data_IF_532747949237
#
_entry.id   IF_532747949237
#
_cell.length_a   1.000
_cell.length_b   1.000
_cell.length_c   1.000
_cell.angle_alpha   90.00
_cell.angle_beta   90.00
_cell.angle_gamma   90.00
#
_symmetry.space_group_name_H-M   'P 1'
#
loop_
_entity.id
_entity.type
_entity.pdbx_description
1 polymer ?
#
# COMPACT_ATOMS: atom_id res chain seq x y z
N UNK A 1 -17.93 -7.52 44.55
CA UNK A 1 -16.96 -7.74 43.40
C UNK A 1 -17.45 -9.28 42.58
N UNK A 2 -17.49 -10.60 42.95
CA UNK A 2 -17.58 -11.78 42.56
C UNK A 2 -19.01 -12.25 42.29
N UNK A 3 -20.21 -11.64 42.94
CA UNK A 3 -21.37 -11.75 42.28
C UNK A 3 -21.55 -10.89 40.95
N UNK A 4 -21.12 -9.67 40.78
CA UNK A 4 -21.61 -9.03 39.63
C UNK A 4 -21.16 -9.91 38.15
N UNK A 5 -19.43 -10.35 38.89
CA UNK A 5 -18.75 -10.49 37.68
C UNK A 5 -19.46 -12.08 37.35
N UNK A 6 -20.02 -13.20 38.08
CA UNK A 6 -20.68 -14.23 37.96
C UNK A 6 -22.16 -13.77 37.10
N UNK A 7 -22.44 -12.90 37.75
CA UNK A 7 -24.38 -12.03 36.89
C UNK A 7 -23.67 -11.61 35.11
N UNK A 8 -22.63 -11.65 35.37
CA UNK A 8 -21.68 -10.67 34.06
C UNK A 8 -21.32 -12.20 32.88
N UNK A 9 -20.99 -12.70 34.13
CA UNK A 9 -20.61 -14.10 33.02
C UNK A 9 -21.82 -15.52 32.46
N UNK A 10 -23.28 -14.61 33.34
CA UNK A 10 -24.40 -15.80 32.79
C UNK A 10 -24.32 -15.98 31.39
N UNK A 11 -25.12 -16.95 30.92
CA UNK A 11 -25.18 -16.82 29.22
C UNK A 11 -26.42 -15.63 29.09
N UNK A 12 -27.38 -15.07 29.57
CA UNK A 12 -28.18 -14.08 29.21
C UNK A 12 -27.61 -12.88 29.03
N UNK A 13 -26.84 -12.32 29.79
CA UNK A 13 -25.96 -11.51 30.10
C UNK A 13 -24.82 -11.24 29.08
N UNK A 14 -24.19 -12.21 28.53
CA UNK A 14 -22.95 -12.71 27.71
C UNK A 14 -23.78 -12.85 25.78
N UNK A 15 -24.77 -12.94 26.21
CA UNK A 15 -25.79 -12.57 24.68
C UNK A 15 -26.52 -11.30 24.67
N UNK A 16 -26.74 -10.33 25.95
CA UNK A 16 -27.41 -9.33 25.73
C UNK A 16 -25.83 -8.36 25.35
N UNK A 17 -24.54 -8.39 26.07
CA UNK A 17 -23.73 -7.81 25.45
C UNK A 17 -23.01 -8.39 24.20
N UNK A 18 -23.05 -9.04 23.70
CA UNK A 18 -22.89 -9.90 22.14
C UNK A 18 -23.80 -8.98 21.33
N UNK A 19 -25.30 -8.65 21.76
CA UNK A 19 -26.08 -7.70 21.01
C UNK A 19 -25.78 -6.76 21.34
N UNK A 20 -25.24 -6.09 22.15
CA UNK A 20 -24.75 -4.57 22.41
C UNK A 20 -24.14 -4.48 21.73
N UNK A 21 -22.75 -5.32 21.17
CA UNK A 21 -21.81 -5.10 20.60
C UNK A 21 -22.35 -5.14 19.08
N UNK A 22 -22.71 -5.83 18.60
CA UNK A 22 -22.95 -5.76 17.41
C UNK A 22 -24.19 -4.67 16.95
N UNK A 23 -24.77 -4.37 17.68
CA UNK A 23 -25.45 -2.86 17.95
C UNK A 23 -24.54 -1.61 17.35
N UNK A 24 -23.37 -1.60 18.89
CA UNK A 24 -23.12 -0.78 18.15
C UNK A 24 -21.48 -0.90 16.88
N UNK A 25 -21.22 -1.53 16.98
CA UNK A 25 -20.95 -2.13 15.26
C UNK A 25 -21.61 -1.72 14.06
N UNK A 26 -22.96 -2.36 14.12
CA UNK A 26 -23.65 -1.34 13.30
C UNK A 26 -24.14 0.19 13.28
N UNK A 27 -24.11 0.37 14.63
CA UNK A 27 -24.66 2.21 14.17
C UNK A 27 -23.10 3.32 14.06
N UNK A 28 -21.87 2.53 14.16
CA UNK A 28 -20.72 2.87 14.07
C UNK A 28 -20.76 3.17 12.24
N UNK A 29 -20.82 2.02 11.27
CA UNK A 29 -20.69 1.39 10.10
C UNK A 29 -22.11 2.88 9.57
N UNK A 30 -22.97 3.52 10.25
CA UNK A 30 -23.76 4.57 9.61
C UNK A 30 -22.88 5.63 9.33
N UNK A 31 -21.68 6.25 9.93
CA UNK A 31 -21.20 7.28 9.39
C UNK A 31 -19.91 6.86 8.67
N UNK A 32 -19.08 7.72 8.15
CA UNK A 32 -17.30 7.71 7.88
C UNK A 32 -16.96 6.47 8.52
N UNK A 33 -16.46 5.67 8.36
CA UNK A 33 -15.84 4.49 8.55
C UNK A 33 -14.25 4.69 7.69
N UNK A 34 -13.01 4.57 8.21
CA UNK A 34 -11.45 4.75 8.08
C UNK A 34 -11.24 3.59 6.90
N UNK A 35 -10.72 3.70 5.94
CA UNK A 35 -10.50 2.62 5.23
C UNK A 35 -9.59 2.37 5.23
N UNK A 36 -8.50 2.67 6.15
CA UNK A 36 -7.31 2.13 6.59
C UNK A 36 -6.84 2.27 7.76
N UNK A 37 -7.05 1.27 8.76
CA UNK A 37 -6.72 2.02 10.23
C UNK A 37 -5.16 1.23 10.27
N UNK A 38 -3.88 1.45 10.97
CA UNK A 38 -2.32 1.06 10.75
C UNK A 38 -2.39 0.94 13.08
N UNK A 39 -2.26 0.22 13.24
CA UNK A 39 -1.95 -0.57 14.79
C UNK A 39 -0.30 -0.77 14.97
N UNK A 40 0.51 -0.09 16.20
CA UNK A 40 1.83 -0.44 16.48
C UNK A 40 0.95 -0.85 18.07
N UNK A 41 1.08 -2.00 18.00
CA UNK A 41 0.76 -3.38 18.85
C UNK A 41 2.05 -3.44 19.94
N UNK A 42 1.72 -2.24 20.63
CA UNK A 42 2.68 -2.46 21.85
C UNK A 42 2.36 -2.65 23.24
N UNK A 43 2.95 -3.06 24.34
CA UNK A 43 2.66 -3.01 25.54
C UNK A 43 2.50 -4.72 26.20
N UNK A 44 3.16 -6.00 24.86
CA UNK A 44 2.80 -7.14 25.38
C UNK A 44 3.93 -7.68 26.74
N UNK A 45 4.84 -6.89 26.72
CA UNK A 45 5.93 -7.31 27.47
C UNK A 45 5.82 -6.84 28.59
N UNK A 46 5.07 -5.66 28.75
CA UNK A 46 4.97 -5.08 30.08
C UNK A 46 3.78 -5.59 30.68
N UNK A 47 3.11 -6.36 29.87
CA UNK A 47 1.31 -6.24 30.10
C UNK A 47 1.92 -8.02 31.36
N UNK A 48 2.79 -9.02 30.25
CA UNK A 48 3.34 -10.03 31.25
C UNK A 48 3.80 -10.05 32.24
N UNK A 49 4.87 -8.67 32.38
CA UNK A 49 5.64 -8.59 33.80
C UNK A 49 4.48 -8.11 34.59
N UNK A 50 3.44 -7.12 34.59
CA UNK A 50 2.59 -6.93 35.38
C UNK A 50 1.56 -8.16 35.76
N UNK A 51 1.18 -9.29 34.81
CA UNK A 51 0.60 -9.90 35.49
C UNK A 51 1.29 -11.40 35.40
N UNK A 52 2.18 -11.47 36.11
CA UNK A 52 3.72 -12.40 36.26
C UNK A 52 2.87 -13.51 35.63
N UNK A 53 3.18 -13.11 34.08
CA UNK A 53 2.97 -14.48 33.15
C UNK A 53 4.28 -14.09 32.03
N UNK A 54 4.61 -15.52 31.50
CA UNK A 54 5.90 -15.50 30.74
C UNK A 54 5.66 -14.51 29.53
N UNK A 55 6.60 -13.92 29.03
CA UNK A 55 6.62 -12.93 27.80
C UNK A 55 6.08 -13.97 27.06
N UNK A 56 6.30 -15.06 26.15
CA UNK A 56 5.86 -15.49 25.28
C UNK A 56 4.14 -15.55 25.53
N UNK A 57 3.65 -15.85 26.59
CA UNK A 57 1.72 -15.72 27.12
C UNK A 57 1.62 -14.20 26.87
N UNK A 58 2.11 -13.41 27.35
CA UNK A 58 2.07 -11.39 27.15
C UNK A 58 1.50 -11.70 25.53
N UNK A 59 3.15 -12.23 24.36
CA UNK A 59 2.15 -12.38 22.72
C UNK A 59 1.21 -13.20 22.48
N UNK A 60 1.03 -14.01 22.73
CA UNK A 60 -0.20 -14.77 22.49
C UNK A 60 -1.45 -14.39 22.94
N UNK A 61 -1.67 -13.53 24.02
CA UNK A 61 -2.70 -12.70 24.12
C UNK A 61 -3.42 -11.61 23.71
N UNK A 62 -1.35 -11.15 23.34
CA UNK A 62 -1.70 -9.91 22.30
C UNK A 62 -2.13 -10.73 20.65
N UNK A 63 -2.03 -11.83 20.19
CA UNK A 63 -2.66 -12.32 19.02
C UNK A 63 -3.70 -12.39 19.06
N UNK A 64 -4.27 -13.08 20.19
CA UNK A 64 -5.97 -12.56 20.57
C UNK A 64 -7.03 -11.72 20.67
N UNK A 65 -6.08 -10.36 20.86
CA UNK A 65 -6.55 -8.96 20.96
C UNK A 65 -6.44 -8.39 19.42
N UNK A 66 -5.75 -8.72 18.27
CA UNK A 66 -5.65 -8.44 17.23
C UNK A 66 -6.35 -8.85 16.73
N UNK A 67 -6.70 -10.40 16.90
CA UNK A 67 -8.24 -11.45 16.36
C UNK A 67 -9.74 -10.87 16.55
N UNK A 68 -9.60 -10.07 17.86
CA UNK A 68 -10.85 -9.21 18.40
C UNK A 68 -11.18 -7.91 17.87
N UNK A 69 -10.22 -7.62 17.50
CA UNK A 69 -9.92 -5.96 17.03
C UNK A 69 -9.83 -6.47 15.03
N UNK A 70 -9.26 -7.43 14.70
CA UNK A 70 -9.64 -7.29 13.16
C UNK A 70 -11.23 -7.64 12.74
N UNK A 71 -11.46 -8.42 14.08
CA UNK A 71 -13.07 -8.98 13.61
C UNK A 71 -14.00 -7.31 13.74
N UNK A 72 -13.94 -6.84 15.22
CA UNK A 72 -14.20 -5.10 15.14
C UNK A 72 -13.96 -4.36 13.81
N UNK A 73 -13.06 -4.22 13.11
CA UNK A 73 -12.82 -3.44 12.02
C UNK A 73 -13.40 -4.23 10.98
N UNK A 74 -13.33 -5.17 10.42
CA UNK A 74 -14.16 -5.72 9.08
C UNK A 74 -15.44 -5.51 9.39
N UNK A 75 -16.44 -5.95 10.35
CA UNK A 75 -17.46 -5.62 10.34
C UNK A 75 -17.60 -4.57 10.53
N UNK A 76 -17.19 -3.48 11.20
CA UNK A 76 -17.11 -1.77 10.78
C UNK A 76 -17.17 -1.70 9.43
N UNK A 77 -16.83 -2.10 8.52
CA UNK A 77 -16.40 -1.60 7.20
C UNK A 77 -14.90 -1.22 6.80
N UNK A 78 -13.98 -1.53 7.90
CA UNK A 78 -12.75 -1.10 7.26
C UNK A 78 -11.82 -2.22 6.23
N UNK A 79 -11.55 -1.22 5.45
CA UNK A 79 -11.00 -2.72 4.21
C UNK A 79 -9.51 -3.05 4.48
N UNK A 80 -8.63 -2.28 4.80
CA UNK A 80 -7.29 -1.96 4.83
C UNK A 80 -7.15 -2.14 6.70
N UNK A 81 -6.27 -3.27 7.01
CA UNK A 81 -5.94 -2.86 8.72
C UNK A 81 -4.24 -3.02 8.17
N UNK A 82 -3.52 -2.48 9.09
CA UNK A 82 -1.87 -2.74 9.13
C UNK A 82 -1.42 -2.64 10.57
N UNK A 83 -0.51 -3.60 10.86
CA UNK A 83 -0.01 -4.13 11.75
C UNK A 83 1.18 -3.97 12.14
N UNK A 84 2.20 -3.73 12.60
CA UNK A 84 3.34 -3.17 13.60
C UNK A 84 4.09 -4.83 14.38
N UNK A 85 4.51 -5.73 13.69
CA UNK A 85 4.46 -7.36 14.50
C UNK A 85 5.73 -6.87 14.39
N UNK A 86 7.44 -6.62 13.64
CA UNK A 86 8.43 -7.02 14.23
C UNK A 86 9.02 -5.50 13.55
N UNK A 87 9.67 -4.58 14.21
CA UNK A 87 10.99 -3.84 13.46
C UNK A 87 12.06 -4.61 13.43
N UNK A 88 12.71 -3.91 12.13
CA UNK A 88 14.52 -4.37 12.34
C UNK A 88 15.09 -3.94 13.17
N UNK A 89 15.06 -2.35 13.91
CA UNK A 89 15.54 -2.33 15.03
C UNK A 89 15.56 -3.38 15.90
N UNK A 90 14.91 -4.32 16.15
CA UNK A 90 14.33 -5.30 17.03
C UNK A 90 15.74 -6.49 17.03
N UNK A 91 16.39 -6.19 15.95
CA UNK A 91 17.25 -7.63 15.11
C UNK A 91 18.52 -6.45 15.92
N UNK A 92 18.47 -5.99 16.99
CA UNK A 92 19.85 -4.96 18.28
C UNK A 92 19.51 -6.30 19.35
N UNK A 93 18.64 -6.90 19.53
CA UNK A 93 18.23 -7.65 20.87
C UNK A 93 19.56 -8.76 20.56
N UNK A 94 19.34 -9.82 21.74
CA UNK A 94 19.71 -11.34 21.88
C UNK A 94 19.17 -11.81 20.49
N UNK A 95 20.07 -12.85 20.60
CA UNK A 95 19.84 -13.86 19.11
C UNK A 95 18.92 -15.17 19.85
N UNK A 96 18.76 -15.26 21.05
CA UNK A 96 18.13 -15.88 21.86
C UNK A 96 16.22 -15.25 21.23
N UNK A 97 16.03 -14.17 21.49
CA UNK A 97 15.03 -13.32 21.64
C UNK A 97 14.77 -13.24 20.68
N UNK A 98 15.55 -13.08 19.37
CA UNK A 98 15.42 -12.98 18.04
C UNK A 98 14.95 -14.17 17.61
N UNK A 99 15.52 -15.26 17.88
CA UNK A 99 14.82 -16.50 17.15
C UNK A 99 13.64 -17.29 17.91
N UNK A 100 13.17 -16.69 19.28
CA UNK A 100 12.48 -16.78 19.53
C UNK A 100 10.69 -15.88 19.25
N UNK A 101 11.37 -14.88 18.41
CA UNK A 101 10.26 -14.37 17.62
C UNK A 101 10.08 -14.68 16.83
N UNK A 102 10.89 -15.33 15.96
CA UNK A 102 11.03 -15.75 14.62
C UNK A 102 9.91 -16.75 14.53
N UNK A 103 10.09 -17.37 15.74
CA UNK A 103 9.40 -19.23 16.22
C UNK A 103 7.93 -18.81 16.26
N UNK A 104 7.55 -17.70 16.98
CA UNK A 104 6.47 -17.38 17.30
C UNK A 104 5.72 -16.64 16.42
N UNK A 105 6.41 -15.31 14.95
CA UNK A 105 5.46 -15.06 14.00
C UNK A 105 5.18 -16.29 12.99
N UNK A 106 6.39 -17.50 12.75
CA UNK A 106 5.97 -18.91 12.28
C UNK A 106 4.73 -19.34 12.82
N UNK A 107 4.85 -19.64 13.89
CA UNK A 107 3.29 -20.09 15.65
C UNK A 107 2.25 -19.80 14.47
N UNK A 108 2.23 -17.78 14.65
CA UNK A 108 1.35 -16.88 14.62
C UNK A 108 1.03 -16.78 12.92
N UNK A 109 1.37 -16.67 12.11
CA UNK A 109 1.06 -16.48 10.83
C UNK A 109 0.62 -18.26 10.71
N UNK A 110 1.01 -19.43 10.95
CA UNK A 110 0.14 -20.89 10.39
C UNK A 110 -1.09 -20.57 11.13
N UNK A 111 -1.06 -19.76 12.43
CA UNK A 111 -2.08 -19.80 13.06
C UNK A 111 -3.48 -19.48 11.97
N UNK A 112 -3.11 -17.89 11.85
CA UNK A 112 -3.63 -16.99 11.20
C UNK A 112 -4.00 -17.63 9.81
N UNK A 113 -3.35 -18.17 9.09
CA UNK A 113 -3.45 -19.21 7.82
C UNK A 113 -4.49 -20.03 7.90
N UNK A 114 -4.25 -21.51 8.96
CA UNK A 114 -4.45 -22.35 8.81
C UNK A 114 -6.14 -22.90 9.98
N UNK A 115 -6.06 -22.06 10.53
CA UNK A 115 -7.56 -21.65 11.28
C UNK A 115 -8.28 -20.22 11.53
N UNK A 116 -7.32 -19.97 10.57
CA UNK A 116 -8.13 -18.01 9.83
C UNK A 116 -10.03 -18.08 9.38
N UNK A 117 -10.69 -18.69 10.19
CA UNK A 117 -12.24 -18.15 10.54
C UNK A 117 -12.60 -16.44 9.97
N UNK A 118 -11.32 -15.98 10.56
CA UNK A 118 -11.60 -14.37 10.79
C UNK A 118 -11.16 -13.88 9.03
N UNK A 119 -10.80 -14.28 8.98
CA UNK A 119 -9.78 -14.32 7.63
C UNK A 119 -10.96 -14.56 6.26
N UNK A 120 -11.12 -15.88 6.69
CA UNK A 120 -11.80 -16.74 5.31
C UNK A 120 -13.39 -16.07 5.22
N UNK A 121 -13.74 -15.79 6.45
CA UNK A 121 -15.17 -15.18 7.04
C UNK A 121 -15.61 -13.76 6.33
N UNK A 122 -14.42 -13.05 6.40
CA UNK A 122 -14.64 -11.19 6.22
C UNK A 122 -13.49 -11.67 4.28
N UNK A 123 -13.09 -12.54 3.61
CA UNK A 123 -12.34 -12.13 2.67
C UNK A 123 -10.98 -11.61 2.81
N UNK A 124 -10.90 -11.83 3.73
CA UNK A 124 -9.47 -10.73 3.81
C UNK A 124 -8.47 -11.38 3.26
N UNK A 125 -7.46 -10.86 2.60
CA UNK A 125 -6.11 -10.87 1.91
C UNK A 125 -4.95 -10.72 2.88
N UNK A 126 -3.74 -11.47 3.22
CA UNK A 126 -3.16 -11.13 4.04
C UNK A 126 -1.97 -10.91 3.34
N UNK A 127 -0.74 -9.92 3.37
CA UNK A 127 0.46 -9.56 2.96
C UNK A 127 1.13 -9.16 4.02
N UNK A 128 2.51 -9.72 3.68
CA UNK A 128 3.87 -9.67 4.45
C UNK A 128 4.51 -8.38 4.00
N UNK A 129 4.64 -7.24 4.87
CA UNK A 129 5.52 -6.25 3.99
C UNK A 129 6.56 -6.40 5.02
N UNK A 130 7.85 -5.63 4.26
CA UNK A 130 8.94 -5.81 5.15
C UNK A 130 10.35 -6.51 4.03
N UNK A 131 11.67 -6.46 4.69
CA UNK A 131 12.52 -6.47 4.71
C UNK A 131 13.30 -8.57 4.85
N UNK A 132 12.89 -8.96 3.14
CA UNK A 132 12.46 -10.86 2.92
C UNK A 132 13.83 -11.29 3.55
N UNK A 133 15.24 -10.15 3.19
CA UNK A 133 16.69 -11.15 3.37
C UNK A 133 16.96 -11.32 4.49
N UNK A 134 16.16 -10.27 6.07
CA UNK A 134 16.59 -10.60 7.43
C UNK A 134 15.68 -12.15 8.07
N UNK A 135 15.21 -13.09 7.03
CA UNK A 135 14.09 -13.86 7.43
C UNK A 135 14.66 -15.38 7.43
N UNK A 136 14.44 -16.81 7.79
CA UNK A 136 14.91 -17.47 7.82
C UNK A 136 14.24 -18.69 6.83
N UNK A 137 15.02 -19.16 6.04
CA UNK A 137 13.96 -19.98 5.03
C UNK A 137 12.96 -20.68 5.43
N UNK A 138 12.40 -21.02 6.31
CA UNK A 138 11.37 -22.12 6.57
C UNK A 138 10.38 -20.59 7.58
N UNK A 139 10.83 -19.16 7.93
CA UNK A 139 9.89 -18.86 8.14
C UNK A 139 9.03 -18.21 6.79
N UNK A 140 10.32 -17.73 5.89
CA UNK A 140 9.69 -17.50 4.38
C UNK A 140 8.70 -18.55 3.45
N UNK A 141 8.66 -19.32 4.07
CA UNK A 141 8.08 -20.74 3.07
C UNK A 141 6.79 -20.42 3.90
N UNK A 142 6.69 -20.42 5.10
CA UNK A 142 5.25 -20.06 5.95
C UNK A 142 4.81 -18.59 5.66
N UNK A 143 5.02 -17.54 5.16
CA UNK A 143 4.69 -16.20 4.81
C UNK A 143 4.25 -16.85 3.50
N UNK A 144 5.00 -17.16 2.44
CA UNK A 144 4.30 -17.37 1.20
C UNK A 144 3.35 -18.45 0.85
N UNK A 145 3.17 -19.20 2.15
CA UNK A 145 1.55 -20.24 1.74
C UNK A 145 0.90 -19.44 2.04
N UNK A 146 0.98 -18.53 3.42
CA UNK A 146 0.37 -17.57 3.98
C UNK A 146 -0.75 -16.59 3.28
N UNK A 147 0.48 -15.85 2.12
CA UNK A 147 -0.03 -15.08 1.55
C UNK A 147 -0.77 -15.66 -0.13
N UNK A 148 -0.58 -16.65 -0.31
CA UNK A 148 -0.79 -17.79 -1.39
C UNK A 148 -2.36 -18.12 -0.70
N UNK A 149 -2.02 -19.24 0.31
CA UNK A 149 -3.75 -19.28 0.83
C UNK A 149 -5.31 -18.18 0.91
N UNK A 150 -4.59 -16.98 0.89
CA UNK A 150 -5.31 -15.94 1.36
C UNK A 150 -5.44 -15.36 -0.46
N UNK A 151 -4.50 -15.34 -0.87
CA UNK A 151 -5.04 -14.90 -2.05
C UNK A 151 -6.53 -15.30 -3.07
N UNK A 152 -6.70 -16.40 -2.21
CA UNK A 152 -8.32 -16.81 -3.20
C UNK A 152 -9.42 -16.38 -2.70
N UNK A 153 -9.43 -15.17 -2.01
CA UNK A 153 -10.42 -14.87 -1.21
C UNK A 153 -10.33 -13.72 -2.36
N UNK A 154 -11.69 -12.79 -2.77
CA UNK A 154 -11.87 -11.91 -3.79
C UNK A 154 -11.65 -10.65 -3.10
N UNK A 155 -10.72 -10.73 -2.01
CA UNK A 155 -10.21 -9.14 -2.08
C UNK A 155 -10.67 -7.79 -1.62
N UNK A 156 -11.91 -8.26 -0.71
CA UNK A 156 -12.73 -6.87 0.00
C UNK A 156 -12.11 -6.35 1.30
N UNK A 157 -11.02 -7.10 1.85
CA UNK A 157 -10.74 -6.52 2.58
C UNK A 157 -8.94 -7.23 3.32
N UNK A 158 -7.67 -6.98 3.36
CA UNK A 158 -6.57 -6.74 3.08
C UNK A 158 -5.56 -6.81 4.80
N UNK A 159 -4.97 -7.48 5.09
CA UNK A 159 -4.85 -7.59 6.18
C UNK A 159 -3.21 -7.67 5.77
N UNK A 160 -2.34 -5.91 5.98
CA UNK A 160 -0.95 -6.07 6.23
C UNK A 160 0.00 -6.25 7.33
N UNK A 161 0.79 -7.36 7.39
CA UNK A 161 1.82 -7.29 8.60
C UNK A 161 3.07 -7.26 8.28
N UNK A 162 3.59 -5.81 8.63
CA UNK A 162 4.91 -5.65 8.82
C UNK A 162 5.79 -6.17 9.82
N UNK A 163 6.67 -7.27 8.74
CA UNK A 163 7.72 -7.57 9.47
C UNK A 163 8.69 -8.40 8.32
N UNK A 164 10.12 -8.36 8.81
CA UNK A 164 10.67 -7.28 9.25
C UNK A 164 10.11 -5.84 8.82
N UNK A 165 10.01 -5.03 9.14
CA UNK A 165 9.62 -3.81 8.90
C UNK A 165 9.98 -2.21 9.69
N UNK A 166 10.94 -1.18 8.87
CA UNK A 166 11.29 0.04 9.39
C UNK A 166 10.96 1.16 7.92
N UNK A 167 10.20 1.86 8.19
CA UNK A 167 9.56 3.05 6.87
C UNK A 167 10.62 3.56 6.53
N UNK A 168 11.82 4.21 7.15
CA UNK A 168 13.17 4.49 6.42
C UNK A 168 13.60 3.51 5.23
N UNK A 169 13.68 2.08 6.14
CA UNK A 169 14.29 1.22 4.65
C UNK A 169 12.97 1.25 3.56
N UNK A 170 11.72 0.95 3.63
CA UNK A 170 10.60 0.70 2.42
C UNK A 170 11.13 2.00 2.18
N UNK A 171 10.98 3.18 2.36
CA UNK A 171 11.67 4.83 1.17
C UNK A 171 12.76 4.55 0.42
N UNK A 172 13.50 4.00 1.33
CA UNK A 172 14.76 3.63 0.65
C UNK A 172 15.12 2.72 -0.63
N UNK A 173 14.16 1.24 -0.33
CA UNK A 173 14.13 0.43 -1.41
C UNK A 173 13.45 1.09 -2.51
N UNK A 174 12.35 1.53 -2.19
CA UNK A 174 11.49 2.24 -3.28
C UNK A 174 12.32 3.66 -4.06
N UNK A 175 13.17 4.12 -3.64
CA UNK A 175 13.77 5.01 -3.89
C UNK A 175 15.01 4.36 -5.14
N UNK A 176 15.60 3.43 -4.21
CA UNK A 176 16.22 2.29 -5.43
C UNK A 176 15.47 1.53 -6.06
N UNK A 177 14.50 1.18 -6.29
CA UNK A 177 13.58 0.33 -7.51
C UNK A 177 13.91 1.98 -8.42
N UNK A 178 13.20 3.15 -8.01
CA UNK A 178 12.56 3.99 -9.12
C UNK A 178 13.72 4.31 -10.11
N UNK A 179 15.16 4.22 -9.03
CA UNK A 179 16.21 4.57 -10.15
C UNK A 179 16.37 3.36 -10.77
N UNK A 180 16.45 1.97 -10.49
CA UNK A 180 16.49 0.86 -11.34
C UNK A 180 15.63 1.06 -12.34
N UNK A 181 14.74 1.24 -11.96
CA UNK A 181 13.68 1.58 -13.32
C UNK A 181 13.83 2.43 -13.83
N UNK A 182 14.58 3.71 -13.88
CA UNK A 182 15.05 4.84 -14.29
C UNK A 182 16.12 4.85 -15.30
N UNK A 183 16.50 3.51 -14.97
CA UNK A 183 18.23 3.22 -16.02
C UNK A 183 18.33 2.20 -16.74
N UNK A 184 16.88 1.81 -16.99
CA UNK A 184 16.45 0.89 -18.27
C UNK A 184 16.50 1.38 -19.08
N UNK A 185 16.78 1.22 -20.51
CA UNK A 185 16.46 1.85 -21.82
C UNK A 185 14.82 1.82 -22.35
N UNK A 186 14.17 2.78 -22.76
CA UNK A 186 12.91 2.98 -22.78
C UNK A 186 13.45 2.22 -24.64
N UNK A 187 12.67 0.43 -24.42
CA UNK A 187 12.63 -0.04 -25.55
C UNK A 187 11.90 1.06 -26.64
N UNK A 188 12.32 0.87 -28.03
CA UNK A 188 11.64 1.28 -29.40
C UNK A 188 10.26 0.73 -29.34
N UNK A 189 9.04 0.95 -29.07
CA UNK A 189 7.75 0.58 -28.91
C UNK A 189 7.68 -0.10 -30.82
N UNK A 190 6.92 -0.99 -31.28
CA UNK A 190 6.83 -1.62 -32.22
C UNK A 190 5.61 -1.19 -32.61
N UNK A 191 5.35 -0.36 -33.87
CA UNK A 191 4.46 0.32 -33.86
C UNK A 191 3.40 -0.57 -34.56
N UNK A 192 2.11 -0.42 -33.05
CA UNK A 192 1.10 -1.55 -33.51
C UNK A 192 0.47 -1.66 -31.83
N UNK A 193 0.45 -1.11 -30.84
CA UNK A 193 0.09 -0.91 -29.69
C UNK A 193 0.12 0.54 -29.01
N UNK A 194 -0.37 1.87 -29.50
CA UNK A 194 -0.63 2.48 -28.68
C UNK A 194 -1.09 2.13 -27.39
N UNK A 195 -0.51 2.20 -26.45
CA UNK A 195 -1.51 2.41 -24.95
C UNK A 195 -2.42 3.60 -25.12
N UNK A 196 -3.38 3.16 -25.68
CA UNK A 196 -4.40 4.83 -25.31
C UNK A 196 -4.58 5.33 -24.22
N UNK A 197 -3.89 6.84 -23.69
CA UNK A 197 -4.19 7.50 -23.08
C UNK A 197 -5.56 7.62 -22.10
N UNK A 198 -5.77 7.55 -21.00
CA UNK A 198 -7.21 7.87 -20.35
C UNK A 198 -7.26 9.10 -21.24
N UNK A 199 -8.69 9.26 -21.83
CA UNK A 199 -9.70 9.53 -22.91
C UNK A 199 -9.72 10.96 -21.29
N UNK A 200 -9.06 12.40 -22.06
CA UNK A 200 -9.08 13.96 -21.51
C UNK A 200 -10.29 14.16 -22.14
N UNK A 201 -11.20 14.33 -20.87
CA UNK A 201 -12.51 14.93 -21.80
C UNK A 201 -12.83 16.53 -22.20
N UNK A 202 -11.61 16.96 -21.52
CA UNK A 202 -10.97 18.78 -22.37
C UNK A 202 -11.58 18.56 -23.88
N UNK A 203 -10.49 18.07 -24.11
CA UNK A 203 -10.58 17.52 -25.92
C UNK A 203 -11.65 17.82 -26.67
N UNK A 204 -13.23 16.74 -25.68
CA UNK A 204 -14.32 16.50 -26.55
C UNK A 204 -15.35 17.99 -26.35
N UNK A 205 -15.11 18.64 -24.86
CA UNK A 205 -15.62 20.13 -24.54
C UNK A 205 -15.20 21.32 -25.66
N UNK A 206 -13.56 21.14 -25.96
CA UNK A 206 -13.14 22.14 -27.23
C UNK A 206 -13.87 21.97 -28.43
N UNK A 207 -13.89 20.99 -28.45
CA UNK A 207 -14.33 20.46 -30.04
C UNK A 207 -15.95 20.39 -30.36
N UNK A 208 -16.33 20.18 -29.30
CA UNK A 208 -17.75 20.75 -29.73
C UNK A 208 -18.49 21.70 -28.96
N UNK A 209 -17.34 22.82 -28.52
CA UNK A 209 -17.85 23.86 -28.69
C UNK A 209 -17.14 24.73 -29.83
N UNK A 210 -16.18 24.30 -30.16
CA UNK A 210 -15.83 24.95 -32.00
C UNK A 210 -16.82 24.32 -32.91
N UNK A 211 -17.62 23.36 -33.18
CA UNK A 211 -18.65 23.23 -34.20
C UNK A 211 -19.73 24.13 -33.78
N UNK A 212 -20.34 23.98 -32.35
CA UNK A 212 -21.26 24.95 -32.01
C UNK A 212 -21.19 26.29 -32.69
N UNK A 213 -19.89 27.14 -32.84
CA UNK A 213 -19.74 28.29 -32.96
C UNK A 213 -19.66 28.41 -34.54
N UNK A 214 -19.11 27.17 -35.23
CA UNK A 214 -19.35 26.82 -36.90
C UNK A 214 -20.64 26.66 -37.42
N UNK A 215 -21.70 26.59 -36.70
CA UNK A 215 -22.69 25.51 -37.17
C UNK A 215 -23.91 26.83 -37.33
N UNK A 216 -23.50 28.28 -36.64
CA UNK A 216 -24.03 29.64 -36.47
C UNK A 216 -24.44 30.61 -37.01
N UNK A 217 -22.88 30.26 -38.28
CA UNK A 217 -23.19 31.26 -39.17
C UNK A 217 -23.20 31.04 -40.91
N UNK A 218 -24.04 29.79 -40.89
CA UNK A 218 -24.34 29.27 -42.53
C UNK A 218 -25.80 28.36 -42.60
N UNK A 219 -26.77 28.85 -42.27
CA UNK A 219 -28.54 28.25 -42.30
C UNK A 219 -29.06 29.13 -42.69
N UNK A 220 -29.01 30.37 -43.80
CA UNK A 220 -30.31 30.78 -44.59
C UNK A 220 -30.03 30.56 -45.54
N UNK A 221 -30.44 29.34 -46.33
CA UNK A 221 -31.01 29.15 -47.39
C UNK A 221 -31.60 27.80 -47.91
N UNK A 222 -32.72 27.48 -48.13
CA UNK A 222 -33.19 26.46 -49.16
C UNK A 222 -34.03 25.12 -48.56
N UNK A 223 -35.05 24.82 -48.61
CA UNK A 223 -35.60 23.38 -48.79
C UNK A 223 -35.65 22.07 -49.55
N UNK A 224 -35.72 20.95 -49.31
CA UNK A 224 -36.57 20.56 -50.43
C UNK A 224 -36.05 19.14 -50.64
N UNK A 225 -36.90 18.09 -50.31
CA UNK A 225 -37.47 16.85 -50.70
C UNK A 225 -36.59 15.68 -49.98
N UNK A 226 -37.24 14.59 -49.35
CA UNK A 226 -37.57 13.26 -49.88
C UNK A 226 -36.79 12.22 -49.70
N UNK A 227 -36.96 10.96 -49.25
CA UNK A 227 -36.99 9.87 -49.88
C UNK A 227 -35.81 8.78 -49.81
N UNK A 228 -36.15 7.56 -49.19
CA UNK A 228 -36.05 6.04 -49.01
C UNK A 228 -34.71 5.40 -49.74
N UNK A 229 -33.89 4.15 -49.59
CA UNK A 229 -34.56 3.38 -48.98
C UNK A 229 -33.23 2.12 -48.60
N UNK A 230 -33.30 1.50 -47.68
CA UNK A 230 -33.64 -0.06 -47.47
C UNK A 230 -31.73 -0.87 -47.56
N UNK A 231 -31.52 -1.60 -46.78
CA UNK A 231 -31.62 -3.35 -46.29
C UNK A 231 -30.24 -3.12 -47.35
N UNK A 232 -29.35 -4.41 -46.52
CA UNK A 232 -28.84 -5.56 -47.03
C UNK A 232 -27.83 -6.29 -46.10
N UNK A 233 -27.67 -7.31 -45.29
CA UNK A 233 -27.76 -9.32 -44.86
C UNK A 233 -26.48 -9.29 -45.40
N UNK A 234 -25.72 -10.29 -44.79
CA UNK A 234 -25.47 -11.99 -45.16
C UNK A 234 -23.85 -11.75 -44.86
N UNK A 235 -23.78 -12.80 -43.59
CA UNK A 235 -23.69 -13.81 -43.19
C UNK A 235 -22.71 -14.80 -44.19
N UNK A 236 -21.74 -15.48 -43.55
CA UNK A 236 -21.86 -16.95 -43.26
C UNK A 236 -20.49 -17.55 -43.00
N UNK A 237 -20.10 -18.86 -41.98
CA UNK A 237 -19.80 -19.99 -42.02
C UNK A 237 -17.72 -19.96 -41.80
N UNK A 238 -17.27 -20.66 -40.77
CA UNK A 238 -17.48 -22.03 -40.45
C UNK A 238 -16.05 -22.68 -40.80
N UNK A 239 -15.52 -23.65 -39.65
CA UNK A 239 -14.83 -24.53 -39.36
C UNK A 239 -13.58 -24.55 -38.65
N UNK A 240 -13.51 -25.12 -37.66
CA UNK A 240 -12.80 -26.33 -37.43
C UNK A 240 -11.35 -26.79 -37.48
N UNK A 241 -10.58 -27.68 -36.49
CA UNK A 241 -10.53 -27.79 -35.76
C UNK A 241 -8.87 -28.17 -35.18
N UNK A 242 -8.39 -29.32 -34.08
CA UNK A 242 -7.30 -29.56 -33.29
C UNK A 242 -6.42 -28.81 -32.79
N UNK A 243 -5.77 -29.71 -31.83
CA UNK A 243 -5.25 -29.50 -30.64
C UNK A 243 -3.96 -29.21 -30.82
N UNK A 244 -3.06 -28.76 -29.66
CA UNK A 244 -2.04 -29.14 -29.14
C UNK A 244 -1.48 -29.39 -27.31
N UNK A 245 -0.67 -30.31 -27.11
CA UNK A 245 -0.22 -30.97 -26.05
C UNK A 245 1.11 -30.40 -25.85
N UNK A 246 1.49 -30.56 -24.71
CA UNK A 246 2.92 -29.83 -23.93
C UNK A 246 4.13 -30.12 -24.24
N UNK A 247 5.04 -29.21 -23.96
CA UNK A 247 6.37 -29.92 -23.36
C UNK A 247 7.12 -28.66 -22.49
N UNK A 248 7.94 -29.11 -22.09
CA UNK A 248 9.24 -29.96 -22.15
C UNK A 248 10.31 -30.21 -20.68
N UNK A 249 10.87 -31.51 -20.73
CA UNK A 249 12.48 -31.48 -19.74
C UNK A 249 13.33 -32.15 -20.83
N UNK A 250 14.20 -31.67 -20.69
CA UNK A 250 15.56 -33.01 -20.45
C UNK A 250 16.73 -32.80 -19.26
N UNK A 251 17.16 -33.68 -19.30
CA UNK A 251 18.04 -33.80 -17.92
C UNK A 251 18.98 -34.19 -18.59
N UNK A 252 20.02 -33.26 -17.72
CA UNK A 252 21.78 -34.26 -17.80
C UNK A 252 22.38 -33.53 -16.74
N UNK A 253 23.15 -35.20 -16.32
CA UNK A 253 23.72 -35.72 -14.91
C UNK A 253 25.38 -35.02 -15.05
N UNK A 254 25.43 -34.66 -13.67
CA UNK A 254 26.64 -35.22 -12.89
C UNK A 254 27.74 -35.27 -12.92
N UNK A 255 28.82 -34.87 -13.13
CA UNK A 255 30.28 -35.56 -12.64
C UNK A 255 30.97 -34.17 -11.84
N UNK A 256 31.75 -34.50 -10.64
CA UNK A 256 32.15 -33.91 -9.35
C UNK A 256 34.20 -33.51 -9.74
N UNK A 257 34.26 -32.93 -9.38
CA UNK A 257 35.53 -32.22 -9.22
C UNK A 257 36.44 -31.77 -8.08
N UNK A 258 36.81 -31.92 -7.14
CA UNK A 258 37.70 -31.28 -6.00
C UNK A 258 38.96 -30.15 -6.21
N UNK A 259 38.70 -29.26 -5.73
CA UNK A 259 40.06 -28.54 -5.56
C UNK A 259 40.22 -26.99 -4.44
N UNK A 260 41.05 -28.17 -3.57
CA UNK A 260 41.00 -26.64 -2.38
C UNK A 260 42.53 -25.73 -2.65
N UNK A 261 42.59 -24.99 -2.67
CA UNK A 261 44.10 -24.16 -2.26
C UNK A 261 43.38 -22.89 -1.33
N UNK A 262 44.08 -22.83 -0.16
CA UNK A 262 44.74 -21.75 0.43
C UNK A 262 44.99 -20.37 -0.22
N UNK A 263 43.90 -19.20 0.30
CA UNK A 263 44.68 -17.89 1.01
C UNK A 263 45.57 -17.48 1.96
N UNK A 264 46.64 -17.35 1.93
CA UNK A 264 47.78 -16.84 2.63
C UNK A 264 47.47 -15.37 3.13
N UNK A 265 47.18 -14.57 3.89
CA UNK A 265 47.37 -13.31 4.38
C UNK A 265 48.54 -12.66 4.33
N UNK A 266 49.21 -11.54 3.94
CA UNK A 266 49.84 -10.89 4.87
C UNK A 266 49.56 -9.15 4.79
N UNK A 267 49.43 -8.62 5.85
CA UNK A 267 49.30 -7.07 5.94
C UNK A 267 50.65 -6.70 6.33
N UNK A 268 51.65 -5.50 6.11
CA UNK A 268 52.49 -4.54 6.76
C UNK A 268 52.26 -3.47 5.81
N UNK A 269 52.52 -1.95 6.74
CA UNK A 269 52.63 -0.94 6.55
C UNK A 269 53.56 -0.52 5.73
N UNK A 270 54.00 0.69 5.69
CA UNK A 270 54.81 1.88 6.06
C UNK A 270 54.70 2.96 5.53
N UNK A 271 54.43 4.65 5.61
CA UNK A 271 55.52 5.47 5.17
C UNK A 271 55.85 6.66 3.76
N UNK A 272 54.93 7.60 3.66
CA UNK A 272 55.15 8.64 3.62
C UNK A 272 56.58 9.28 2.61
N UNK A 273 55.85 9.14 1.35
CA UNK A 273 56.11 10.89 1.19
C UNK A 273 55.65 11.70 -0.10
N UNK A 274 55.81 13.25 -0.21
CA UNK A 274 55.03 13.94 -1.06
C UNK A 274 55.56 14.56 -2.64
N UNK A 275 54.56 13.84 -3.28
CA UNK A 275 54.80 14.66 -4.67
C UNK A 275 53.32 14.98 -5.08
N UNK A 276 53.63 16.73 -5.68
CA UNK A 276 53.06 17.39 -6.04
C UNK A 276 52.38 16.71 -7.33
N UNK A 277 50.95 16.64 -8.04
CA UNK A 277 50.33 16.51 -8.86
C UNK A 277 49.61 17.81 -9.55
N UNK A 278 49.79 18.05 -10.64
CA UNK A 278 49.11 19.01 -11.11
C UNK A 278 47.88 19.21 -11.79
N UNK A 279 46.91 19.76 -11.92
CA UNK A 279 45.31 19.80 -12.23
C UNK A 279 45.55 18.85 -13.56
N UNK A 280 44.43 17.79 -13.34
CA UNK A 280 43.05 17.07 -14.54
C UNK A 280 43.02 17.40 -15.55
N UNK A 281 43.53 18.87 -16.38
CA UNK A 281 43.11 19.64 -17.05
C UNK A 281 43.72 19.49 -18.65
N UNK A 282 44.50 18.64 -18.63
CA UNK A 282 45.52 18.29 -19.94
C UNK A 282 45.49 16.78 -20.63
N UNK A 283 44.40 16.27 -20.27
CA UNK A 283 44.03 14.88 -20.87
C UNK A 283 42.94 14.63 -21.66
N UNK A 284 41.69 15.65 -22.14
CA UNK A 284 40.37 15.48 -22.40
C UNK A 284 40.81 16.72 -23.98
N UNK A 285 41.82 16.94 -24.48
CA UNK A 285 41.26 17.21 -25.64
C UNK A 285 42.50 16.61 -26.69
N UNK A 286 41.22 15.46 -27.23
CA UNK A 286 41.67 14.44 -28.49
C UNK A 286 40.23 14.18 -28.79
N UNK A 287 39.58 14.75 -29.31
CA UNK A 287 38.37 14.37 -30.46
C UNK A 287 38.96 13.67 -31.55
N UNK A 288 38.35 12.29 -31.54
CA UNK A 288 37.95 10.99 -32.81
C UNK A 288 37.70 11.63 -33.95
N UNK A 289 38.37 11.30 -35.34
CA UNK A 289 37.71 12.05 -36.18
C UNK A 289 36.05 10.81 -36.39
N UNK A 290 34.96 11.79 -37.08
CA UNK A 290 33.56 11.47 -37.24
C UNK A 290 34.11 9.83 -38.25
N UNK A 291 34.03 9.08 -38.32
CA UNK A 291 33.24 8.21 -39.05
C UNK A 291 32.28 7.20 -38.84
N UNK A 292 31.39 7.49 -40.05
CA UNK A 292 29.72 7.58 -40.20
C UNK A 292 29.48 6.20 -39.69
N UNK A 293 29.69 5.24 -38.40
CA UNK A 293 29.27 3.69 -38.86
C UNK A 293 27.51 3.83 -39.13
N UNK A 294 27.09 2.68 -38.98
CA UNK A 294 25.50 2.74 -39.82
C UNK A 294 24.80 2.41 -38.02
N UNK A 295 24.27 3.54 -37.45
CA UNK A 295 22.84 3.40 -36.93
C UNK A 295 22.64 2.77 -35.79
N UNK A 296 23.63 2.81 -34.82
CA UNK A 296 23.44 2.52 -33.33
C UNK A 296 22.69 3.77 -32.83
N UNK A 297 21.43 3.80 -32.34
CA UNK A 297 20.92 4.63 -32.16
C UNK A 297 21.03 4.41 -30.45
N UNK A 298 21.80 5.51 -29.55
CA UNK A 298 21.83 5.15 -28.05
C UNK A 298 20.69 5.31 -27.52
N UNK A 299 20.90 4.20 -26.34
CA UNK A 299 19.74 3.99 -25.59
C UNK A 299 19.67 5.28 -25.25
N UNK A 300 17.55 5.34 -25.38
CA UNK A 300 16.96 6.75 -24.64
C UNK A 300 16.77 6.10 -23.30
N UNK A 301 16.80 6.87 -22.02
CA UNK A 301 16.44 6.70 -21.08
C UNK A 301 15.60 7.88 -20.65
N UNK A 302 14.47 7.33 -19.40
CA UNK A 302 13.57 8.53 -18.95
C UNK A 302 14.27 9.35 -18.17
N UNK A 303 13.62 10.72 -18.17
CA UNK A 303 14.34 11.88 -17.61
C UNK A 303 14.08 12.15 -15.65
N UNK A 304 15.48 12.03 -15.08
CA UNK A 304 14.95 12.37 -13.74
C UNK A 304 13.65 13.32 -13.06
N UNK A 305 13.53 14.23 -14.03
CA UNK A 305 13.17 15.43 -13.78
C UNK A 305 11.78 14.91 -13.40
N UNK A 306 11.18 13.88 -14.17
CA UNK A 306 9.78 13.05 -14.30
C UNK A 306 9.37 12.45 -12.70
N UNK A 307 10.26 12.39 -12.22
CA UNK A 307 10.05 11.59 -11.29
C UNK A 307 9.14 12.45 -10.13
N UNK A 308 7.98 11.58 -9.89
CA UNK A 308 7.40 12.71 -8.68
C UNK A 308 6.74 11.77 -6.89
N UNK A 309 6.30 12.51 -6.13
CA UNK A 309 6.13 11.25 -4.90
C UNK A 309 5.01 10.47 -5.67
N UNK A 310 4.27 10.05 -5.97
CA UNK A 310 3.54 8.98 -6.80
C UNK A 310 4.27 8.05 -7.77
N UNK A 311 5.22 8.55 -7.97
CA UNK A 311 6.34 7.73 -8.70
C UNK A 311 7.29 6.74 -7.64
N UNK A 312 7.47 7.36 -6.48
CA UNK A 312 7.93 6.84 -5.08
C UNK A 312 7.03 5.95 -4.59
N UNK A 313 5.49 6.58 -4.69
CA UNK A 313 4.35 5.75 -3.89
C UNK A 313 4.40 4.45 -4.53
N UNK A 314 4.24 4.23 -6.03
CA UNK A 314 4.13 3.45 -6.52
C UNK A 314 5.07 1.89 -6.55
N UNK A 315 6.34 2.58 -5.73
CA UNK A 315 7.13 1.39 -5.63
C UNK A 315 7.46 0.81 -4.09
N UNK A 316 6.34 1.50 -3.46
CA UNK A 316 6.50 1.37 -1.96
C UNK A 316 5.82 0.08 -1.99
N UNK A 317 6.09 -0.86 -0.48
CA UNK A 317 5.65 -2.08 -0.19
C UNK A 317 3.79 -1.80 -0.25
N UNK A 318 3.54 -0.89 0.04
CA UNK A 318 2.08 -0.39 0.50
C UNK A 318 1.36 0.58 -0.88
N UNK A 319 2.04 0.39 -2.32
CA UNK A 319 1.34 0.92 -3.70
C UNK A 319 0.12 0.94 -3.94
N UNK A 320 -0.15 -0.22 -3.58
CA UNK A 320 -1.67 -0.45 -4.14
C UNK A 320 -3.18 -0.09 -2.70
N UNK A 321 -2.33 0.11 -1.49
CA UNK A 321 -3.20 0.52 -0.47
C UNK A 321 -3.94 1.88 -0.89
N UNK A 322 -4.84 2.34 -0.10
CA UNK A 322 -5.53 3.43 0.32
C UNK A 322 -5.00 3.81 1.31
N UNK A 323 -4.22 5.45 1.68
CA UNK A 323 -3.60 6.16 2.74
C UNK A 323 -3.89 6.06 4.21
N UNK A 324 -3.28 5.66 4.77
CA UNK A 324 -3.82 5.64 6.65
C UNK A 324 -4.31 6.68 6.98
N UNK A 325 -5.29 6.12 7.51
CA UNK A 325 -7.12 7.08 8.31
C UNK A 325 -6.83 7.67 9.21
N UNK A 326 -6.08 6.12 9.77
CA UNK A 326 -6.05 6.28 11.65
C UNK A 326 -4.98 6.05 12.02
N UNK A 327 -3.98 6.04 12.61
CA UNK A 327 -2.90 5.20 13.24
C UNK A 327 -2.90 5.11 15.08
N UNK A 328 -2.97 4.00 15.19
CA UNK A 328 -3.38 3.67 16.79
C UNK A 328 -2.04 2.90 17.21
N UNK A 329 -1.42 3.67 18.35
CA UNK A 329 -0.26 3.03 19.00
C UNK A 329 -1.01 2.52 20.77
N UNK A 330 -0.68 2.02 21.47
CA UNK A 330 -0.94 1.55 22.53
C UNK A 330 0.08 1.73 23.91
N UNK A 331 -0.37 1.40 25.07
CA UNK A 331 0.56 1.72 25.60
C UNK A 331 1.65 3.14 26.46
N UNK A 332 0.69 3.66 25.98
CA UNK A 332 1.09 5.07 26.63
C UNK A 332 2.33 5.92 25.87
N UNK A 333 2.82 5.28 25.13
CA UNK A 333 4.16 5.79 24.10
C UNK A 333 3.74 6.31 23.17
N UNK A 334 4.29 8.34 22.98
CA UNK A 334 3.65 8.85 22.01
C UNK A 334 5.03 9.20 20.90
N UNK A 335 5.31 8.29 20.41
CA UNK A 335 6.44 8.03 19.48
C UNK A 335 5.83 7.30 18.19
N UNK A 336 6.25 7.47 16.73
CA UNK A 336 5.61 6.34 15.75
C UNK A 336 6.62 5.35 15.30
N UNK A 337 7.90 5.60 16.02
CA UNK A 337 8.76 4.61 15.67
C UNK A 337 9.17 3.43 14.45
N UNK A 338 9.48 4.17 13.63
CA UNK A 338 9.80 4.00 12.03
C UNK A 338 8.76 3.47 11.81
N UNK A 339 7.21 3.73 11.71
CA UNK A 339 6.36 3.29 11.62
C UNK A 339 5.38 3.71 10.33
N UNK A 340 5.31 3.06 8.86
CA UNK A 340 3.91 4.32 8.46
C UNK A 340 4.44 5.67 7.74
N UNK A 341 6.14 6.52 7.88
CA UNK A 341 6.03 7.30 7.80
C UNK A 341 5.51 8.36 6.04
N UNK A 342 5.51 7.61 5.67
CA UNK A 342 5.43 7.85 4.35
C UNK A 342 3.75 7.49 4.08
N UNK A 343 3.05 6.92 4.44
CA UNK A 343 1.85 6.78 4.83
C UNK A 343 0.49 7.18 5.12
N UNK A 344 1.42 7.77 6.50
CA UNK A 344 0.34 8.73 7.35
C UNK A 344 0.90 9.93 6.47
N UNK A 345 -0.15 10.73 6.44
CA UNK A 345 -0.21 11.85 5.99
C UNK A 345 -0.94 12.81 6.46
N UNK A 346 -0.96 14.61 5.72
CA UNK A 346 -1.75 15.43 6.71
C UNK A 346 -3.06 15.00 7.46
N UNK A 347 -3.50 14.06 7.00
CA UNK A 347 -5.10 13.95 6.97
C UNK A 347 -5.02 12.94 8.07
N UNK A 348 -3.74 12.00 8.10
CA UNK A 348 -3.80 10.92 9.36
C UNK A 348 -4.17 11.56 10.75
N UNK A 349 -4.96 10.51 11.30
CA UNK A 349 -5.28 11.37 12.72
C UNK A 349 -4.23 9.90 13.32
N UNK A 350 -3.36 10.58 14.28
CA UNK A 350 -2.33 9.74 15.04
C UNK A 350 -3.40 9.80 16.54
N UNK A 351 -3.56 8.46 17.31
CA UNK A 351 -3.87 8.24 18.27
C UNK A 351 -2.98 7.47 19.21
N UNK A 352 -2.60 8.02 20.30
CA UNK A 352 -1.86 7.15 21.58
C UNK A 352 -2.66 6.58 22.79
N UNK A 353 -2.77 5.30 23.34
CA UNK A 353 -3.76 5.10 24.06
C UNK A 353 -2.68 4.94 25.45
N UNK A 354 -3.13 5.17 26.67
CA UNK A 354 -2.31 4.39 27.34
C UNK A 354 -2.46 2.94 27.77
N UNK A 355 -3.42 2.30 26.95
CA UNK A 355 -4.40 0.60 27.44
C UNK A 355 -2.43 0.04 27.25
N UNK A 356 -2.65 -1.05 27.50
CA UNK A 356 -1.91 -2.74 27.00
C UNK A 356 -2.53 -3.21 25.99
N UNK A 357 -1.47 -3.66 24.96
CA UNK A 357 -2.24 -4.42 23.67
C UNK A 357 -2.53 -5.36 24.09
N UNK A 358 -2.40 -6.33 24.74
CA UNK A 358 -3.41 -7.32 25.50
C UNK A 358 -4.59 -7.28 25.92
N UNK A 359 -4.91 -6.14 26.26
CA UNK A 359 -6.05 -5.27 27.45
C UNK A 359 -6.59 -4.27 26.42
N UNK A 360 -6.48 -4.14 24.78
CA UNK A 360 -6.86 -3.64 24.03
C UNK A 360 -8.16 -4.20 23.08
N UNK A 361 -9.46 -3.55 23.41
CA UNK A 361 -10.43 -4.25 23.46
C UNK A 361 -11.60 -3.05 22.65
N UNK A 362 -12.78 -3.49 22.55
CA UNK A 362 -13.93 -2.78 21.80
C UNK A 362 -14.24 -1.29 22.51
N UNK A 363 -14.55 -1.62 23.75
CA UNK A 363 -14.90 -0.51 24.70
C UNK A 363 -14.20 0.63 24.81
N UNK A 364 -12.24 0.14 24.12
CA UNK A 364 -11.40 1.25 23.93
C UNK A 364 -11.20 2.14 22.91
N UNK A 365 -11.50 1.12 21.87
CA UNK A 365 -11.32 1.34 20.35
C UNK A 365 -12.47 2.41 20.29
N UNK A 366 -13.58 2.10 20.93
CA UNK A 366 -14.99 2.62 20.52
C UNK A 366 -14.99 4.40 20.52
N UNK A 367 -14.51 4.95 21.47
CA UNK A 367 -14.04 6.20 21.47
C UNK A 367 -12.98 6.75 20.38
N UNK A 368 -12.15 6.00 20.16
CA UNK A 368 -11.12 6.41 19.36
C UNK A 368 -12.17 6.68 17.88
N UNK A 369 -12.56 5.44 17.81
CA UNK A 369 -13.11 5.55 15.93
C UNK A 369 -14.81 6.83 16.05
N UNK A 370 -15.02 7.18 16.99
CA UNK A 370 -16.40 7.79 17.42
C UNK A 370 -15.40 9.07 16.97
N UNK A 371 -14.56 9.46 17.88
CA UNK A 371 -13.60 10.62 17.90
C UNK A 371 -13.17 11.24 16.38
N UNK A 372 -12.55 10.02 15.87
CA UNK A 372 -12.15 10.30 14.60
C UNK A 372 -13.25 10.33 13.35
N UNK A 373 -14.93 9.83 13.84
CA UNK A 373 -15.90 10.01 12.93
C UNK A 373 -16.40 11.35 12.78
N UNK A 374 -16.39 11.67 14.47
CA UNK A 374 -16.86 13.46 14.44
C UNK A 374 -16.13 14.59 13.85
N UNK A 375 -14.56 14.12 14.07
CA UNK A 375 -13.72 14.94 13.31
C UNK A 375 -13.91 15.03 11.61
N UNK A 376 -14.06 13.69 11.04
CA UNK A 376 -14.41 13.93 9.28
C UNK A 376 -15.79 14.71 9.55
N UNK A 377 -16.59 14.49 10.03
CA UNK A 377 -17.57 15.04 9.87
C UNK A 377 -17.93 16.39 9.48
N UNK A 378 -17.10 16.77 10.74
CA UNK A 378 -16.75 18.78 11.23
C UNK A 378 -16.03 19.14 9.71
N UNK A 379 -15.01 18.81 9.33
CA UNK A 379 -14.13 18.65 8.15
C UNK A 379 -14.91 18.83 6.97
N UNK A 380 -15.67 17.97 6.64
CA UNK A 380 -16.16 17.51 5.80
C UNK A 380 -17.89 19.05 5.71
N UNK A 381 -18.21 19.35 6.36
CA UNK A 381 -19.12 20.37 6.69
C UNK A 381 -18.57 21.51 6.61
N UNK A 382 -17.16 22.07 7.16
CA UNK A 382 -16.77 22.93 6.94
C UNK A 382 -15.87 23.27 5.46
N UNK A 383 -15.58 22.35 5.09
CA UNK A 383 -15.00 22.24 3.59
C UNK A 383 -16.08 22.41 2.29
N UNK A 384 -17.54 22.15 2.71
CA UNK A 384 -18.55 22.35 2.27
C UNK A 384 -18.77 23.49 1.94
N UNK A 385 -19.38 24.14 3.48
CA UNK A 385 -19.39 25.52 3.72
C UNK A 385 -18.53 26.60 3.01
N UNK A 386 -17.56 26.11 2.82
CA UNK A 386 -16.41 26.87 2.11
C UNK A 386 -16.20 26.95 0.68
N UNK A 387 -16.75 25.59 0.17
CA UNK A 387 -16.61 25.58 -1.05
C UNK A 387 -18.28 26.60 -1.63
N UNK A 388 -19.44 26.46 -0.76
CA UNK A 388 -20.71 27.22 -1.32
C UNK A 388 -20.15 28.48 -0.85
N UNK A 389 -19.65 29.32 -0.23
CA UNK A 389 -19.20 30.53 0.00
C UNK A 389 -18.72 30.60 -1.03
N UNK A 390 -17.70 30.34 -1.31
CA UNK A 390 -16.21 30.64 -2.70
C UNK A 390 -17.60 30.96 -4.07
N UNK A 391 -18.53 29.93 -3.84
CA UNK A 391 -19.10 29.72 -5.69
C UNK A 391 -19.60 31.34 -5.09
N UNK A 392 -20.75 31.18 -4.13
CA UNK A 392 -21.26 32.52 -4.09
C UNK A 392 -20.93 33.69 -4.44
N UNK A 393 -19.60 33.78 -4.13
CA UNK A 393 -18.69 35.16 -4.15
C UNK A 393 -18.55 35.31 -6.19
N UNK A 394 -17.90 33.78 -6.36
CA UNK A 394 -17.47 33.99 -7.95
C UNK A 394 -18.97 34.88 -8.61
N UNK A 395 -20.14 34.49 -8.30
CA UNK A 395 -21.52 34.41 -8.68
C UNK A 395 -21.75 36.05 -8.73
N UNK A 396 -21.49 36.54 -7.47
CA UNK A 396 -21.50 38.00 -6.95
C UNK A 396 -20.56 38.75 -8.15
N UNK A 397 -19.43 38.51 -8.05
CA UNK A 397 -17.99 39.39 -9.09
C UNK A 397 -18.78 39.21 -10.18
N UNK A 398 -18.95 37.78 -10.85
CA UNK A 398 -19.58 38.15 -11.93
C UNK A 398 -20.89 38.78 -12.57
N UNK A 399 -21.65 38.93 -11.35
CA UNK A 399 -23.10 39.98 -11.51
C UNK A 399 -22.57 41.30 -11.47
N UNK A 400 -21.31 41.90 -10.83
CA UNK A 400 -20.97 42.83 -10.72
C UNK A 400 -20.15 43.50 -12.00
N UNK A 401 -19.18 42.58 -12.24
CA UNK A 401 -19.02 42.84 -13.88
C UNK A 401 -19.59 43.08 -14.94
N UNK A 402 -21.24 41.96 -14.75
CA UNK A 402 -21.78 42.06 -16.25
C UNK A 402 -22.26 43.62 -15.85
N UNK A 403 -22.34 44.06 -14.87
CA UNK A 403 -23.50 45.24 -14.61
C UNK A 403 -22.54 46.75 -14.78
N UNK A 404 -21.34 46.73 -14.35
CA UNK A 404 -20.01 47.39 -15.01
C UNK A 404 -19.84 48.08 -16.31
N UNK A 405 -20.20 46.61 -17.19
CA UNK A 405 -20.16 46.78 -19.18
C UNK A 405 -20.97 46.99 -19.19
N UNK A 406 -22.70 47.50 -18.38
CA UNK A 406 -23.72 47.32 -19.19
C UNK A 406 -23.89 49.39 -19.27
N UNK A 407 -23.18 49.65 -17.62
CA UNK A 407 -22.84 51.02 -17.21
C UNK A 407 -21.95 51.63 -18.31
#
# INVERSE_FOLDING_TARGET
MRLHNWLLASPPAEYGLNVLRELLIGALRQGPIPKHIAFVMDGNRRYAKHNRIETVEGHNLGFEALARILEVCYKAGVTHVTIYAFSIENFKRSQYEIDALMNMAKTKLQQLSQHGDILERYGAQIRVLGERSFLKPDVLEVIDRAVEMSSRYEGRCVLNVCFPYTSRLEITTAVRDTVAEFCKPILPSTPGKERRSPFKEERIANTIRSHHLSEHSTLDDISNHNSLDSESTLTLVAAEHLDPAAPPSPSLSTTSASSQHTFQSDSASHDASSTTSAPLSFLLAQTPPTSKSPGFKEPQYPSPETITPATITSHLYTADNPPVDLLIRTSGVSRLSDFMLWQCHQDTEIVFLDVLWPDFDLWSFLPVLWGWQWRVRKETNQKSEAEAEAEARKVRIGTLRKAMKAA
#
